data_IF_722339156411
#
_entry.id   IF_722339156411
#
_cell.length_a   1.000
_cell.length_b   1.000
_cell.length_c   1.000
_cell.angle_alpha   90.00
_cell.angle_beta   90.00
_cell.angle_gamma   90.00
#
_symmetry.space_group_name_H-M   'P 1'
#
loop_
_entity.id
_entity.type
_entity.pdbx_description
1 polymer ?
#
# COMPACT_ATOMS: atom_id res chain seq x y z
N UNK A 1 5.69 -2.08 -33.90
CA UNK A 1 5.83 -0.79 -32.97
C UNK A 1 5.38 -0.30 -32.03
N UNK A 2 6.06 -0.96 -30.77
CA UNK A 2 5.46 -0.05 -29.11
C UNK A 2 5.87 1.35 -29.79
N UNK A 3 4.58 2.20 -29.16
CA UNK A 3 4.84 3.51 -29.14
C UNK A 3 5.36 4.08 -28.01
N UNK A 4 6.27 4.78 -27.84
CA UNK A 4 7.10 5.36 -27.20
C UNK A 4 6.31 6.42 -26.94
N UNK A 5 4.86 6.22 -26.51
CA UNK A 5 4.22 7.02 -25.59
C UNK A 5 4.69 8.10 -24.45
N UNK A 6 5.33 9.12 -24.62
CA UNK A 6 6.07 9.36 -23.60
C UNK A 6 5.00 9.79 -22.46
N UNK A 7 5.54 9.12 -21.11
CA UNK A 7 4.26 8.77 -19.82
C UNK A 7 4.60 9.73 -19.22
N UNK A 8 5.69 10.91 -18.66
CA UNK A 8 6.07 11.83 -18.09
C UNK A 8 6.42 12.99 -18.62
N UNK A 9 6.71 14.47 -18.76
CA UNK A 9 7.34 15.41 -19.33
C UNK A 9 7.91 16.26 -18.17
N UNK A 10 9.36 16.93 -17.81
CA UNK A 10 9.76 17.55 -17.10
C UNK A 10 10.04 16.91 -15.55
N UNK A 11 9.76 15.93 -14.92
CA UNK A 11 9.40 15.18 -13.96
C UNK A 11 10.59 16.12 -12.72
N UNK A 12 10.20 16.50 -11.96
CA UNK A 12 10.87 17.39 -11.11
C UNK A 12 10.24 17.45 -9.69
N UNK A 13 10.95 16.41 -8.53
CA UNK A 13 10.45 16.41 -7.55
C UNK A 13 11.80 16.20 -6.56
N UNK A 14 11.59 16.42 -5.10
CA UNK A 14 12.71 16.00 -4.27
C UNK A 14 11.83 15.04 -2.81
N UNK A 15 12.31 14.02 -2.45
CA UNK A 15 11.91 13.37 -1.58
C UNK A 15 12.87 13.48 -0.06
N UNK A 16 12.54 13.94 0.85
CA UNK A 16 13.73 13.93 2.26
C UNK A 16 13.17 12.98 2.93
N UNK A 17 14.54 12.85 3.70
CA UNK A 17 14.14 11.41 4.67
C UNK A 17 12.69 11.60 5.52
N UNK A 18 12.33 10.87 5.59
CA UNK A 18 10.81 10.69 6.52
C UNK A 18 9.43 11.24 6.17
N UNK A 19 10.03 11.98 5.01
CA UNK A 19 8.86 12.39 4.00
C UNK A 19 7.92 11.50 3.72
N UNK A 20 6.37 11.63 3.74
CA UNK A 20 5.30 10.23 3.66
C UNK A 20 4.48 11.08 2.21
N UNK A 21 4.66 10.60 1.44
CA UNK A 21 4.55 11.09 -0.36
C UNK A 21 3.53 9.79 -0.60
N UNK A 22 2.38 10.77 -0.87
CA UNK A 22 1.24 10.07 -2.32
C UNK A 22 1.96 10.31 -3.63
N UNK A 23 1.40 9.53 -4.38
CA UNK A 23 1.40 9.51 -5.89
C UNK A 23 -0.02 9.38 -5.83
N UNK A 24 -0.71 10.55 -6.71
CA UNK A 24 -2.05 10.39 -7.76
C UNK A 24 -1.90 10.75 -8.59
N UNK A 25 -2.83 10.58 -9.63
CA UNK A 25 -3.05 10.46 -11.30
C UNK A 25 -3.83 9.46 -11.31
N UNK A 26 -4.28 9.76 -12.79
CA UNK A 26 -5.22 8.63 -13.76
C UNK A 26 -4.60 7.59 -13.71
N UNK A 27 -4.98 6.20 -14.01
CA UNK A 27 -4.70 5.06 -14.66
C UNK A 27 -4.23 5.37 -15.82
N UNK A 28 -2.99 4.52 -16.53
CA UNK A 28 -2.12 4.40 -17.48
C UNK A 28 -0.83 5.81 -17.65
N UNK A 29 -1.38 6.57 -16.44
CA UNK A 29 -0.61 7.72 -16.23
C UNK A 29 1.35 7.83 -16.28
N UNK A 30 1.58 6.35 -15.81
CA UNK A 30 2.93 5.95 -15.34
C UNK A 30 3.33 5.54 -14.10
N UNK A 31 2.40 5.86 -13.30
CA UNK A 31 2.61 5.97 -11.94
C UNK A 31 3.54 4.97 -11.33
N UNK A 32 3.26 3.57 -11.84
CA UNK A 32 3.99 2.19 -11.57
C UNK A 32 5.36 2.33 -12.40
N UNK A 33 5.21 2.59 -13.28
CA UNK A 33 6.42 2.73 -14.48
C UNK A 33 7.43 3.70 -13.40
N UNK A 34 7.32 4.93 -12.99
CA UNK A 34 8.00 5.51 -12.55
C UNK A 34 8.45 5.01 -10.97
N UNK A 35 7.66 4.16 -10.02
CA UNK A 35 8.64 3.52 -8.78
C UNK A 35 9.16 2.50 -9.12
N UNK A 36 9.09 1.85 -9.98
CA UNK A 36 9.98 1.10 -11.08
C UNK A 36 11.14 1.40 -11.13
N UNK A 37 11.52 2.62 -12.08
CA UNK A 37 12.32 3.72 -12.36
C UNK A 37 13.55 4.04 -10.85
N UNK A 38 12.16 4.36 -10.10
CA UNK A 38 13.30 4.80 -8.90
C UNK A 38 14.38 3.27 -8.37
N UNK A 39 12.80 2.48 -8.30
CA UNK A 39 13.34 1.47 -7.27
C UNK A 39 15.03 0.77 -8.14
N UNK A 40 14.51 0.48 -9.88
CA UNK A 40 15.72 0.30 -10.78
C UNK A 40 17.24 0.84 -10.60
N UNK A 41 17.14 2.42 -10.18
CA UNK A 41 17.90 3.63 -10.60
C UNK A 41 18.63 3.60 -11.81
N UNK A 42 17.64 3.14 -12.96
CA UNK A 42 18.00 3.07 -14.14
C UNK A 42 18.07 4.05 -15.20
N UNK A 43 18.07 5.59 -14.66
CA UNK A 43 18.05 6.46 -15.37
C UNK A 43 19.12 7.46 -14.45
N UNK A 44 19.63 8.55 -15.31
CA UNK A 44 20.95 9.56 -14.88
C UNK A 44 19.90 10.75 -14.21
N UNK A 45 18.26 10.57 -14.85
CA UNK A 45 17.66 11.84 -14.02
C UNK A 45 17.19 11.87 -12.77
N UNK A 46 17.57 10.53 -11.93
CA UNK A 46 17.27 9.35 -10.65
C UNK A 46 18.75 9.97 -9.70
N UNK A 47 18.83 10.74 -8.86
CA UNK A 47 19.30 10.97 -7.63
C UNK A 47 18.99 9.94 -6.51
N UNK A 48 19.92 9.11 -6.23
CA UNK A 48 19.66 8.32 -5.10
C UNK A 48 20.93 8.40 -3.88
N UNK A 49 20.44 8.84 -2.91
CA UNK A 49 21.67 8.73 -1.95
C UNK A 49 22.59 7.74 -1.58
N UNK A 50 23.93 7.39 -1.99
CA UNK A 50 24.23 6.03 -1.29
C UNK A 50 23.72 5.38 0.29
N UNK A 51 23.49 6.25 1.02
CA UNK A 51 22.76 5.47 2.61
C UNK A 51 21.78 5.16 2.11
N UNK A 52 20.83 5.51 1.38
CA UNK A 52 19.61 4.65 0.68
C UNK A 52 19.24 3.35 0.76
N UNK A 53 18.60 2.66 1.73
CA UNK A 53 18.34 1.44 1.38
C UNK A 53 16.31 1.25 1.16
N UNK A 54 16.73 0.97 -0.16
CA UNK A 54 14.87 0.82 -0.85
C UNK A 54 14.53 -0.80 -0.64
N UNK A 55 12.86 -0.63 -0.04
CA UNK A 55 12.30 -1.65 0.11
C UNK A 55 10.67 -1.57 -0.60
N UNK A 56 10.92 -2.09 -2.01
CA UNK A 56 9.96 -2.14 -2.71
C UNK A 56 8.55 -2.81 -2.51
N UNK A 57 7.12 -2.81 -2.27
CA UNK A 57 6.19 -3.40 -2.68
C UNK A 57 5.44 -3.47 -4.01
N UNK A 58 5.47 -4.23 -5.21
CA UNK A 58 5.29 -4.10 -6.32
C UNK A 58 3.25 -4.62 -6.70
N UNK A 59 3.07 -3.75 -7.29
CA UNK A 59 1.69 -4.19 -7.35
C UNK A 59 1.79 -5.60 -8.52
N UNK A 60 2.81 -6.05 -8.77
CA UNK A 60 2.92 -7.74 -9.74
C UNK A 60 4.15 -8.32 -9.04
N UNK A 61 3.34 -9.34 -8.14
CA UNK A 61 3.89 -9.66 -7.11
C UNK A 61 5.02 -10.84 -7.71
N UNK A 62 5.55 -10.86 -8.85
CA UNK A 62 6.06 -12.15 -9.37
C UNK A 62 7.79 -11.26 -9.82
N UNK A 63 7.39 -9.66 -9.15
CA UNK A 63 8.75 -8.65 -9.67
C UNK A 63 9.79 -8.93 -8.15
N UNK A 64 9.06 -9.43 -7.26
CA UNK A 64 9.66 -9.01 -5.84
C UNK A 64 9.68 -10.22 -5.50
N UNK A 65 8.99 -11.32 -5.18
CA UNK A 65 8.45 -12.76 -4.84
C UNK A 65 9.08 -13.46 -6.02
N UNK A 66 10.40 -14.79 -5.39
CA UNK A 66 10.57 -15.64 -6.45
C UNK A 66 9.12 -16.66 -6.17
N UNK A 67 8.06 -16.84 -7.37
CA UNK A 67 6.93 -17.65 -6.89
C UNK A 67 7.75 -18.84 -7.02
N UNK A 68 8.99 -19.82 -6.99
CA UNK A 68 9.47 -21.07 -6.99
C UNK A 68 9.80 -21.28 -5.92
N UNK A 69 9.67 -20.49 -5.32
CA UNK A 69 10.70 -20.56 -3.38
C UNK A 69 9.48 -20.68 -2.94
N UNK A 70 9.66 -21.52 -2.28
CA UNK A 70 8.59 -21.63 -1.02
C UNK A 70 8.55 -20.60 0.26
N UNK A 71 7.74 -20.11 0.97
CA UNK A 71 7.59 -18.82 1.98
C UNK A 71 9.18 -19.07 2.96
N UNK A 72 9.35 -20.44 3.23
CA UNK A 72 10.51 -20.78 4.26
C UNK A 72 12.01 -20.17 3.39
N UNK A 73 12.41 -20.89 2.49
CA UNK A 73 13.41 -20.44 1.14
C UNK A 73 13.19 -18.93 0.92
N UNK A 74 12.15 -18.14 0.65
CA UNK A 74 11.82 -16.54 0.51
C UNK A 74 12.44 -15.93 1.77
N UNK A 75 12.40 -16.20 3.07
CA UNK A 75 12.41 -15.63 3.97
C UNK A 75 13.74 -16.16 4.50
N UNK A 76 14.28 -17.35 4.45
CA UNK A 76 15.89 -17.44 4.45
C UNK A 76 16.50 -16.26 3.65
N UNK A 77 16.70 -16.06 2.54
CA UNK A 77 16.82 -15.15 1.45
C UNK A 77 16.57 -13.89 2.18
N UNK A 78 16.00 -13.28 2.61
CA UNK A 78 15.65 -12.10 3.57
C UNK A 78 16.59 -12.15 4.85
N UNK A 79 17.25 -13.05 4.89
CA UNK A 79 18.36 -12.94 6.42
C UNK A 79 17.90 -13.60 7.56
N UNK A 80 16.48 -13.85 7.39
CA UNK A 80 15.79 -15.25 8.72
C UNK A 80 17.15 -16.59 8.79
N UNK A 81 17.40 -16.72 9.82
CA UNK A 81 18.42 -17.93 10.25
C UNK A 81 17.76 -18.80 10.06
N UNK A 82 16.60 -19.23 11.18
CA UNK A 82 15.75 -20.41 11.38
C UNK A 82 14.47 -20.48 11.22
N UNK A 83 13.62 -21.43 11.14
CA UNK A 83 12.53 -22.26 10.81
C UNK A 83 11.21 -21.07 11.97
N UNK A 84 12.14 -21.45 13.23
CA UNK A 84 11.47 -20.93 15.08
C UNK A 84 11.31 -19.25 14.51
N UNK A 85 12.47 -18.60 14.01
CA UNK A 85 12.27 -17.33 13.46
C UNK A 85 11.18 -16.76 12.77
N UNK A 86 11.51 -17.24 11.22
CA UNK A 86 10.61 -17.70 10.19
C UNK A 86 9.07 -17.41 10.93
N UNK A 87 8.66 -18.44 11.09
CA UNK A 87 7.03 -18.72 11.58
C UNK A 87 6.76 -17.69 12.79
N UNK A 88 7.39 -17.63 14.12
CA UNK A 88 7.02 -16.49 14.84
C UNK A 88 6.87 -15.34 14.12
N UNK A 89 7.46 -14.75 13.35
CA UNK A 89 7.86 -13.61 12.41
C UNK A 89 6.25 -13.52 11.89
N UNK A 90 6.14 -14.89 10.58
CA UNK A 90 5.20 -15.04 9.66
C UNK A 90 3.72 -14.71 10.45
N UNK A 91 3.74 -15.53 11.40
CA UNK A 91 2.36 -15.55 11.92
C UNK A 91 1.89 -14.10 12.56
N UNK A 92 2.91 -12.85 12.80
CA UNK A 92 1.78 -11.94 12.68
C UNK A 92 1.32 -11.24 11.68
N UNK A 93 1.34 -12.04 10.62
CA UNK A 93 0.49 -11.42 9.16
C UNK A 93 -0.02 -12.75 8.82
N UNK A 94 -0.78 -13.52 9.56
CA UNK A 94 -1.62 -14.23 9.66
C UNK A 94 -1.36 -15.53 9.10
N UNK A 95 0.13 -15.77 8.41
CA UNK A 95 0.43 -16.78 7.75
C UNK A 95 0.91 -18.35 9.23
N UNK A 96 0.31 -19.23 8.91
CA UNK A 96 0.09 -20.24 10.06
C UNK A 96 1.56 -21.44 9.72
N UNK A 97 1.56 -22.71 10.29
CA UNK A 97 2.50 -23.71 9.99
C UNK A 97 2.94 -24.15 8.68
N UNK A 98 1.44 -24.66 8.16
CA UNK A 98 0.70 -25.42 7.14
C UNK A 98 1.18 -23.77 6.08
N UNK A 99 1.41 -23.12 5.88
CA UNK A 99 1.52 -22.21 5.11
C UNK A 99 3.35 -22.18 4.67
N UNK A 100 3.85 -22.55 5.81
CA UNK A 100 5.84 -22.02 5.73
C UNK A 100 6.33 -22.97 4.67
N UNK A 101 6.08 -23.82 4.61
CA UNK A 101 6.77 -24.94 3.23
C UNK A 101 6.24 -25.00 2.02
N UNK A 102 4.67 -23.87 1.75
CA UNK A 102 3.87 -24.15 0.39
C UNK A 102 4.94 -23.27 -0.56
N UNK A 103 5.17 -23.12 -1.65
CA UNK A 103 5.36 -22.33 -2.61
C UNK A 103 4.65 -21.10 -2.79
N UNK A 104 5.00 -20.21 -2.68
CA UNK A 104 4.59 -18.68 -3.38
C UNK A 104 3.39 -18.71 -4.58
N UNK A 105 4.38 -19.33 -5.59
CA UNK A 105 3.12 -19.95 -6.75
C UNK A 105 1.38 -20.24 -6.19
N UNK A 106 1.30 -21.11 -5.68
CA UNK A 106 0.28 -21.41 -4.79
C UNK A 106 -0.48 -20.14 -4.17
N UNK A 107 0.05 -19.12 -3.34
CA UNK A 107 -0.60 -17.90 -2.70
C UNK A 107 -1.58 -17.17 -3.47
N UNK A 108 -2.80 -16.61 -2.68
CA UNK A 108 -4.03 -15.62 -4.02
C UNK A 108 -2.87 -14.63 -3.70
N UNK A 109 -3.28 -13.56 -4.51
CA UNK A 109 -3.30 -12.68 -4.66
C UNK A 109 -2.73 -11.70 -3.60
N UNK A 110 -4.11 -11.97 -2.88
CA UNK A 110 -3.75 -11.33 -0.85
C UNK A 110 -3.02 -11.67 -0.41
N UNK A 111 -3.09 -13.17 -0.39
CA UNK A 111 -1.41 -13.70 0.43
C UNK A 111 -0.22 -13.34 0.27
N UNK A 112 0.13 -13.36 -0.97
CA UNK A 112 0.86 -12.77 -2.00
C UNK A 112 1.59 -11.26 -1.43
N UNK A 113 0.51 -10.13 -1.56
CA UNK A 113 0.29 -8.84 -1.05
C UNK A 113 0.91 -8.72 0.53
N UNK A 114 0.17 -9.74 1.27
CA UNK A 114 0.43 -9.50 2.61
C UNK A 114 2.21 -9.98 3.54
N UNK A 115 2.35 -11.44 2.48
CA UNK A 115 3.87 -11.95 2.37
C UNK A 115 4.89 -10.81 1.81
N UNK A 116 4.37 -10.17 0.82
CA UNK A 116 5.42 -9.21 0.37
C UNK A 116 5.59 -7.46 1.60
N UNK A 117 4.40 -7.22 2.59
CA UNK A 117 4.06 -6.76 3.31
C UNK A 117 5.40 -7.01 4.37
N UNK A 118 5.33 -8.45 4.95
CA UNK A 118 5.99 -8.96 5.41
C UNK A 118 7.52 -9.19 5.43
N UNK A 119 7.62 -9.21 3.91
CA UNK A 119 9.02 -9.01 3.75
C UNK A 119 10.08 -7.43 3.70
N UNK A 120 8.80 -6.60 3.33
CA UNK A 120 9.52 -5.27 3.46
C UNK A 120 9.70 -4.64 4.87
N UNK A 121 8.81 -5.15 5.76
CA UNK A 121 8.62 -4.91 7.33
C UNK A 121 9.68 -5.34 7.93
N UNK A 122 10.22 -6.77 7.34
CA UNK A 122 11.50 -7.34 7.79
C UNK A 122 12.78 -6.28 7.74
N UNK A 123 12.96 -5.51 5.83
CA UNK A 123 13.69 -5.27 5.62
C UNK A 123 14.60 -3.96 6.42
N UNK A 124 15.52 -3.26 6.34
CA UNK A 124 16.27 -2.78 7.05
C UNK A 124 16.08 -1.26 6.30
N UNK A 125 15.66 -1.19 5.42
CA UNK A 125 15.23 -0.35 4.33
C UNK A 125 14.76 1.34 5.81
N UNK A 126 15.59 2.01 4.58
CA UNK A 126 15.15 4.10 4.96
C UNK A 126 14.37 4.26 4.05
N UNK A 127 13.98 3.86 3.00
CA UNK A 127 13.21 4.27 2.05
C UNK A 127 12.13 3.52 1.62
N UNK A 128 10.41 3.28 1.68
CA UNK A 128 9.82 2.26 1.16
C UNK A 128 9.05 3.22 -0.42
N UNK A 129 9.34 2.13 -1.34
CA UNK A 129 8.25 2.30 -2.44
C UNK A 129 7.45 1.52 -2.15
N UNK A 130 6.07 2.28 -2.13
CA UNK A 130 4.48 1.13 -1.85
C UNK A 130 3.43 1.50 -3.45
N UNK A 131 3.45 0.45 -3.84
CA UNK A 131 2.82 0.64 -5.28
C UNK A 131 0.90 0.00 -5.20
N UNK A 132 0.12 0.67 -4.84
CA UNK A 132 -1.49 0.06 -4.22
C UNK A 132 -1.02 -0.32 -3.23
N UNK A 133 -0.56 -0.51 -1.88
CA UNK A 133 0.04 -1.65 -1.15
C UNK A 133 -1.47 -1.87 -0.54
N UNK A 134 -2.66 -1.47 -0.39
CA UNK A 134 -4.03 -1.65 0.12
C UNK A 134 -5.12 -2.53 -0.59
N UNK A 135 -4.38 -3.24 -1.68
CA UNK A 135 -4.77 -3.39 -2.35
C UNK A 135 -5.01 -4.81 -2.07
N UNK A 136 -6.61 -5.83 -1.98
CA UNK A 136 -7.00 -7.13 -1.62
C UNK A 136 -6.60 -7.12 0.06
N UNK A 137 -6.78 -6.36 0.22
CA UNK A 137 -6.43 -6.14 1.82
C UNK A 137 -7.80 -6.29 2.62
N UNK A 138 -8.12 -6.80 3.85
CA UNK A 138 -9.45 -6.34 4.65
C UNK A 138 -9.07 -5.20 5.51
N UNK A 139 -10.16 -4.72 5.61
CA UNK A 139 -10.21 -3.23 6.60
C UNK A 139 -9.66 -3.32 7.66
N UNK A 140 -9.16 -4.19 8.84
CA UNK A 140 -8.24 -4.31 9.66
C UNK A 140 -6.52 -4.51 8.99
N UNK A 141 -6.20 -5.00 8.20
CA UNK A 141 -4.87 -4.60 7.89
C UNK A 141 -4.78 -3.78 7.18
N UNK A 142 -5.54 -3.10 6.42
CA UNK A 142 -5.57 -1.65 5.82
C UNK A 142 -5.34 -0.46 7.28
N UNK A 143 -5.83 -0.76 8.18
CA UNK A 143 -5.57 0.25 9.05
C UNK A 143 -3.92 0.00 9.57
N UNK A 144 -4.11 -1.19 10.33
CA UNK A 144 -2.63 -1.67 10.19
C UNK A 144 -1.53 -0.92 9.39
N UNK A 145 -1.59 -1.17 8.17
CA UNK A 145 -0.69 -0.53 7.58
C UNK A 145 -1.08 0.71 7.13
N UNK A 146 -1.85 1.79 7.42
CA UNK A 146 -2.01 3.03 7.66
C UNK A 146 -0.78 3.67 8.91
N UNK A 147 -1.21 2.70 10.24
CA UNK A 147 -0.49 3.05 11.38
C UNK A 147 0.90 2.79 11.21
N UNK A 148 0.99 1.98 10.69
CA UNK A 148 3.03 1.60 10.43
C UNK A 148 3.76 2.69 9.37
N UNK A 149 2.83 2.69 8.48
CA UNK A 149 3.58 3.84 7.39
C UNK A 149 3.20 5.49 8.12
N UNK A 150 2.12 5.56 9.04
CA UNK A 150 2.19 6.90 9.76
C UNK A 150 3.77 6.84 10.55
N UNK A 151 4.02 5.83 10.99
CA UNK A 151 4.55 5.44 11.90
C UNK A 151 6.02 5.29 12.20
N UNK A 152 6.73 5.21 10.92
CA UNK A 152 7.57 4.93 9.99
C UNK A 152 8.81 5.77 10.40
N UNK A 153 9.98 5.53 10.50
CA UNK A 153 11.45 6.24 11.10
C UNK A 153 12.11 6.02 9.48
N UNK A 154 11.31 6.35 8.21
CA UNK A 154 12.15 6.51 7.01
C UNK A 154 11.00 6.97 5.70
N UNK A 155 11.95 7.49 4.66
CA UNK A 155 10.91 7.79 3.68
C UNK A 155 9.61 6.94 3.00
N UNK A 156 8.98 7.71 3.10
CA UNK A 156 7.71 6.59 2.15
C UNK A 156 7.27 7.44 0.78
N UNK A 157 7.49 6.48 -0.37
CA UNK A 157 6.61 6.77 -1.40
C UNK A 157 5.76 5.98 -1.84
N UNK A 158 4.49 6.36 -2.12
CA UNK A 158 3.34 5.34 -2.48
C UNK A 158 2.34 5.47 -3.37
N UNK A 159 1.84 4.69 -4.39
CA UNK A 159 0.70 4.90 -5.01
C UNK A 159 -0.51 4.39 -4.58
N UNK A 160 -1.64 5.48 -4.71
CA UNK A 160 -2.84 4.72 -4.29
C UNK A 160 -3.43 5.53 -4.54
N UNK A 161 -5.28 4.80 -4.92
CA UNK A 161 -5.95 5.66 -5.05
C UNK A 161 -7.27 5.80 -3.76
N UNK A 162 -6.57 5.39 -2.21
CA UNK A 162 -7.46 5.57 -1.45
C UNK A 162 -7.39 6.86 -0.45
N UNK A 163 -7.96 7.62 -0.95
CA UNK A 163 -7.76 9.10 -0.08
C UNK A 163 -8.38 8.90 1.06
N UNK A 164 -8.55 7.88 1.94
CA UNK A 164 -8.36 8.04 3.41
C UNK A 164 -7.20 7.96 4.03
N UNK A 165 -6.60 6.81 3.22
CA UNK A 165 -5.32 6.24 3.56
C UNK A 165 -4.52 7.74 3.84
N UNK A 166 -4.43 8.27 2.52
CA UNK A 166 -3.67 9.76 1.93
C UNK A 166 -3.24 10.33 2.86
N UNK A 167 -4.96 10.89 3.65
CA UNK A 167 -5.23 11.99 3.85
C UNK A 167 -4.85 11.73 5.96
N UNK A 168 -4.53 10.58 5.90
CA UNK A 168 -4.39 10.09 7.55
C UNK A 168 -3.08 9.69 7.34
N UNK A 169 -2.14 9.54 6.48
CA UNK A 169 -0.61 8.81 6.86
C UNK A 169 0.08 9.73 6.25
N UNK A 170 0.20 10.67 4.88
CA UNK A 170 0.65 11.09 3.72
C UNK A 170 0.44 13.22 4.24
N UNK A 171 2.18 13.69 4.38
CA UNK A 171 2.51 14.73 4.22
C UNK A 171 2.32 15.57 3.54
N UNK A 172 2.25 15.19 2.36
CA UNK A 172 1.98 15.76 0.88
C UNK A 172 1.57 14.62 -0.21
N UNK A 173 1.19 15.16 -1.48
CA UNK A 173 1.15 14.37 -2.63
C UNK A 173 1.55 15.36 -3.58
N UNK A 174 2.14 14.18 -4.72
CA UNK A 174 2.26 14.26 -6.23
C UNK A 174 1.19 14.39 -7.07
N UNK A 175 0.69 15.02 -7.39
CA UNK A 175 -0.25 14.83 -8.12
C UNK A 175 0.30 14.39 -9.77
N UNK A 176 -0.23 13.85 -10.99
CA UNK A 176 0.37 13.76 -11.91
C UNK A 176 -1.26 14.33 -12.41
N UNK A 177 -0.78 15.31 -13.42
CA UNK A 177 -1.70 15.90 -14.02
C UNK A 177 -1.33 16.60 -15.93
N UNK A 178 -1.78 15.80 -16.62
CA UNK A 178 -0.69 17.10 -18.12
C UNK A 178 0.57 16.32 -18.29
N UNK A 179 1.05 15.29 -18.04
CA UNK A 179 2.11 14.39 -17.42
C UNK A 179 3.22 15.00 -17.03
N UNK A 180 2.59 16.13 -16.14
CA UNK A 180 3.83 16.76 -15.04
C UNK A 180 3.43 16.25 -13.42
N UNK A 181 4.42 16.65 -13.20
CA UNK A 181 3.99 16.41 -11.33
C UNK A 181 3.84 17.53 -10.61
N UNK A 182 2.94 17.73 -9.90
CA UNK A 182 2.33 19.26 -9.10
C UNK A 182 2.50 18.60 -7.41
N UNK A 183 3.53 19.53 -6.84
CA UNK A 183 3.57 19.12 -4.97
C UNK A 183 2.10 19.76 -4.91
N UNK A 184 1.34 19.03 -4.25
CA UNK A 184 -0.17 19.52 -2.97
C UNK A 184 0.15 19.15 -1.82
N UNK A 185 -0.19 20.10 -1.07
CA UNK A 185 0.01 20.07 0.41
C UNK A 185 -1.43 19.45 0.93
N UNK A 186 -1.35 18.62 2.22
CA UNK A 186 -2.61 18.36 2.95
C UNK A 186 -3.96 18.81 2.51
N UNK A 187 -3.69 20.21 3.37
CA UNK A 187 -4.70 21.25 3.12
C UNK A 187 -5.49 21.84 1.62
N UNK A 188 -4.97 21.52 1.28
CA UNK A 188 -5.62 21.62 -0.52
C UNK A 188 -6.05 20.49 -0.77
N UNK A 189 -5.45 19.70 -0.84
CA UNK A 189 -5.64 18.25 -1.41
C UNK A 189 -6.65 17.99 -0.70
N UNK A 190 -7.24 17.75 0.63
CA UNK A 190 -8.58 17.58 1.34
C UNK A 190 -9.71 18.99 0.70
N UNK A 191 -9.38 19.84 0.02
CA UNK A 191 -10.17 20.70 -0.31
C UNK A 191 -10.83 20.44 -1.95
N UNK A 192 -9.34 19.42 -2.46
CA UNK A 192 -9.90 19.49 -3.85
C UNK A 192 -10.68 17.87 -3.72
N UNK A 193 -10.74 16.97 -2.59
CA UNK A 193 -11.49 16.52 -2.86
C UNK A 193 -13.02 16.21 -2.51
N UNK A 194 -13.39 17.24 -1.81
CA UNK A 194 -14.45 18.41 -1.60
C UNK A 194 -15.28 18.48 -2.70
N UNK A 195 -14.49 18.94 -3.15
CA UNK A 195 -14.87 20.39 -4.54
C UNK A 195 -15.30 19.18 -5.54
N UNK A 196 -14.10 17.44 -5.88
CA UNK A 196 -14.65 16.95 -6.83
C UNK A 196 -16.12 15.48 -6.82
N UNK A 197 -15.53 15.54 -5.13
CA UNK A 197 -17.08 14.66 -4.47
C UNK A 197 -18.24 15.25 -4.85
N UNK A 198 -18.58 16.12 -4.80
CA UNK A 198 -19.60 17.13 -4.30
C UNK A 198 -20.93 17.07 -2.76
N UNK A 199 -19.62 15.89 -2.07
CA UNK A 199 -20.17 16.15 -0.73
C UNK A 199 -19.39 16.33 0.46
N UNK A 200 -18.94 17.38 1.48
CA UNK A 200 -18.73 17.01 2.05
C UNK A 200 -18.66 15.86 3.19
N UNK A 201 -19.63 15.54 3.43
CA UNK A 201 -19.24 14.13 3.82
C UNK A 201 -18.64 13.22 3.39
N UNK A 202 -18.34 12.94 1.89
CA UNK A 202 -17.59 11.93 1.04
C UNK A 202 -16.46 11.18 1.94
N UNK A 203 -15.55 11.90 2.78
CA UNK A 203 -14.22 11.90 3.50
C UNK A 203 -15.36 10.87 4.86
N UNK A 204 -16.59 11.47 5.10
CA UNK A 204 -16.86 11.05 7.03
C UNK A 204 -17.61 9.61 6.78
N UNK A 205 -18.69 9.58 5.52
CA UNK A 205 -18.90 8.13 4.87
C UNK A 205 -17.90 7.23 4.89
N UNK A 206 -16.90 7.46 3.93
CA UNK A 206 -15.57 6.78 3.46
C UNK A 206 -15.24 5.53 5.38
N UNK A 207 -14.72 6.93 5.82
CA UNK A 207 -14.20 6.60 7.44
C UNK A 207 -15.65 5.88 7.87
N UNK A 208 -16.64 6.06 8.06
CA UNK A 208 -18.07 5.55 8.98
C UNK A 208 -18.27 3.65 8.34
N UNK A 209 -17.89 3.44 6.45
CA UNK A 209 -18.05 2.61 6.10
C UNK A 209 -17.08 1.71 6.33
N UNK A 210 -15.70 2.01 6.81
CA UNK A 210 -14.39 1.22 7.15
C UNK A 210 -14.77 0.87 8.93
N UNK A 211 -15.25 1.88 9.66
CA UNK A 211 -15.83 1.58 10.64
C UNK A 211 -16.80 0.24 11.17
N UNK A 212 -17.94 0.22 10.31
CA UNK A 212 -18.88 -0.36 10.01
C UNK A 212 -18.47 -1.59 9.67
N UNK A 213 -17.63 -2.17 8.74
CA UNK A 213 -17.32 -2.97 7.85
C UNK A 213 -16.33 -3.77 9.34
N UNK A 214 -15.39 -3.22 9.98
CA UNK A 214 -14.04 -3.53 10.78
C UNK A 214 -15.62 -4.16 12.29
N UNK A 215 -16.71 -3.65 12.58
CA UNK A 215 -17.64 -3.90 13.35
C UNK A 215 -18.12 -5.59 13.03
N UNK A 216 -18.93 -5.39 11.55
CA UNK A 216 -19.15 -6.65 10.99
C UNK A 216 -18.10 -7.65 11.03
N UNK A 217 -16.88 -7.70 10.64
CA UNK A 217 -15.77 -8.37 11.02
C UNK A 217 -15.91 -8.97 12.56
N UNK A 218 -15.98 -8.02 13.63
CA UNK A 218 -15.76 -8.87 14.69
C UNK A 218 -16.66 -9.66 15.40
N UNK A 219 -18.16 -8.79 15.07
CA UNK A 219 -19.46 -9.76 15.36
C UNK A 219 -19.34 -11.30 14.63
N UNK A 220 -18.67 -10.86 13.31
CA UNK A 220 -18.45 -12.81 13.21
C UNK A 220 -17.83 -13.51 13.75
N UNK A 221 -16.39 -12.72 13.90
CA UNK A 221 -15.77 -13.33 14.97
C UNK A 221 -16.10 -14.27 16.14
N UNK A 222 -17.03 -13.45 16.49
CA UNK A 222 -17.65 -13.48 17.80
C UNK A 222 -19.12 -14.60 17.92
N UNK A 223 -19.27 -14.62 16.44
CA UNK A 223 -20.49 -15.78 15.94
C UNK A 223 -21.81 -14.85 16.34
N UNK A 224 -21.41 -13.65 16.40
CA UNK A 224 -22.86 -12.59 16.98
C UNK A 224 -23.63 -12.12 15.54
N UNK A 225 -24.47 -13.34 15.04
CA UNK A 225 -24.90 -13.48 13.15
C UNK A 225 -26.28 -12.08 13.50
N UNK A 226 -26.40 -11.81 14.50
CA UNK A 226 -27.65 -10.53 14.57
C UNK A 226 -27.28 -9.06 14.85
N UNK A 227 -26.03 -8.97 15.32
CA UNK A 227 -25.49 -7.92 14.91
C UNK A 227 -24.53 -8.06 14.05
N UNK A 228 -24.18 -8.64 13.23
CA UNK A 228 -23.15 -8.95 12.07
C UNK A 228 -24.48 -8.33 10.96
N UNK A 229 -25.21 -8.46 11.30
CA UNK A 229 -27.48 -8.58 10.15
C UNK A 229 -27.35 -6.80 10.22
N UNK A 230 -27.71 -6.52 11.55
CA UNK A 230 -28.23 -5.26 11.53
C UNK A 230 -26.91 -4.14 11.49
N UNK A 231 -25.55 -4.76 11.74
CA UNK A 231 -24.64 -3.88 10.90
C UNK A 231 -24.61 -3.57 9.65
N UNK A 232 -24.38 -5.10 8.86
CA UNK A 232 -24.78 -5.33 7.53
C UNK A 232 -26.33 -3.80 6.46
N UNK A 233 -26.86 -3.81 7.32
CA UNK A 233 -28.10 -3.26 6.87
C UNK A 233 -27.39 -1.78 7.03
N UNK A 234 -27.06 -1.44 8.14
CA UNK A 234 -25.92 0.01 8.23
C UNK A 234 -24.95 0.34 6.78
N UNK A 235 -24.29 -0.61 6.85
CA UNK A 235 -23.43 -0.59 5.98
C UNK A 235 -23.53 -0.32 4.67
N UNK A 236 -25.00 -1.28 4.06
CA UNK A 236 -25.67 -0.89 3.00
C UNK A 236 -26.20 0.83 2.79
N UNK A 237 -26.89 0.81 3.69
CA UNK A 237 -27.23 2.74 3.82
C UNK A 237 -26.03 3.81 3.47
N UNK A 238 -24.70 3.36 4.15
CA UNK A 238 -23.68 4.21 3.65
C UNK A 238 -23.41 4.01 2.33
N UNK A 239 -23.49 2.59 2.20
CA UNK A 239 -22.38 2.83 0.09
C UNK A 239 -23.50 3.41 -0.46
N UNK A 240 -25.06 3.29 -0.42
CA UNK A 240 -26.15 4.18 -0.96
C UNK A 240 -25.51 5.64 -0.92
N UNK A 241 -25.08 6.08 -0.21
CA UNK A 241 -24.70 7.43 0.08
C UNK A 241 -23.32 8.02 -0.48
N UNK A 242 -22.21 6.82 -1.42
CA UNK A 242 -21.22 6.98 -2.03
C UNK A 242 -21.54 7.15 -3.94
#
# INVERSE_FOLDING_TARGET
MAFDEVLLEDVNFEIKSNDKVAIIGTNGVGKTTLLRSIFKNNSDSIEINENIEIAYLSQMQGEILNESNTILEEFYDAGFETYREIRRYLSNYGFGEEFIEQKIESLSGGEKNILQLAKVSASKANMLLLDEPTSHLDTYSQIALEKAVKNYNGAVLMISHDYHFIINSMDYVLMIEDKKIRKVNMRKFRKMIYDTHFDKDYLQIEQKKKEVEMKIALALVDTDFELARTLSEELEGLIKLL
#
